data_IF_532325966137
#
_entry.id   IF_532325966137
#
_cell.length_a   1.000
_cell.length_b   1.000
_cell.length_c   1.000
_cell.angle_alpha   90.00
_cell.angle_beta   90.00
_cell.angle_gamma   90.00
#
_symmetry.space_group_name_H-M   'P 1'
#
loop_
_entity.id
_entity.type
_entity.pdbx_description
1 polymer ?
#
# COMPACT_ATOMS: atom_id res chain seq x y z
N UNK A 1 -16.79 -25.21 -4.91
CA UNK A 1 -16.34 -25.27 -3.47
C UNK A 1 -15.10 -25.16 -2.84
N UNK A 2 -14.05 -26.14 -3.44
CA UNK A 2 -12.55 -26.31 -3.02
C UNK A 2 -12.20 -25.16 -3.12
N UNK A 3 -12.01 -24.70 -3.98
CA UNK A 3 -11.30 -23.01 -4.78
C UNK A 3 -11.23 -22.67 -3.80
N UNK A 4 -12.76 -21.93 -3.61
CA UNK A 4 -12.55 -21.13 -2.31
C UNK A 4 -12.37 -20.92 -1.21
N UNK A 5 -12.26 -22.08 -0.50
CA UNK A 5 -12.01 -22.80 0.34
C UNK A 5 -10.20 -22.40 0.70
N UNK A 6 -9.60 -23.01 -0.45
CA UNK A 6 -8.28 -23.19 -0.59
C UNK A 6 -7.60 -21.48 -0.43
N UNK A 7 -8.07 -20.24 -1.41
CA UNK A 7 -7.95 -18.93 -1.20
C UNK A 7 -8.52 -18.33 0.04
N UNK A 8 -9.60 -18.54 0.55
CA UNK A 8 -9.86 -18.27 2.34
C UNK A 8 -8.33 -18.75 2.85
N UNK A 9 -7.95 -19.77 3.02
CA UNK A 9 -7.25 -20.43 3.53
C UNK A 9 -5.48 -19.76 3.47
N UNK A 10 -5.13 -19.63 2.04
CA UNK A 10 -3.92 -19.05 1.43
C UNK A 10 -3.88 -17.31 2.07
N UNK A 11 -5.15 -16.86 2.03
CA UNK A 11 -5.11 -15.34 2.04
C UNK A 11 -5.29 -15.23 3.72
N UNK A 12 -5.67 -15.90 4.26
CA UNK A 12 -5.76 -16.26 5.40
C UNK A 12 -4.89 -16.71 6.65
N UNK A 13 -4.00 -17.35 6.11
CA UNK A 13 -2.63 -17.92 6.67
C UNK A 13 -1.73 -16.44 6.11
N UNK A 14 -1.77 -15.90 5.21
CA UNK A 14 -0.88 -14.97 4.82
C UNK A 14 -1.17 -13.51 5.68
N UNK A 15 -2.79 -13.39 6.17
CA UNK A 15 -3.20 -12.36 7.04
C UNK A 15 -2.81 -12.45 8.61
N UNK A 16 -2.54 -13.95 9.12
CA UNK A 16 -1.90 -13.93 10.39
C UNK A 16 -0.59 -13.99 10.32
N UNK A 17 0.25 -14.19 9.35
CA UNK A 17 1.54 -15.03 9.42
C UNK A 17 2.35 -14.04 9.19
N UNK A 18 2.02 -12.84 8.18
CA UNK A 18 2.27 -12.03 7.40
C UNK A 18 2.48 -10.55 8.06
N UNK A 19 2.96 -10.64 9.35
CA UNK A 19 3.42 -9.50 10.08
C UNK A 19 4.87 -9.09 10.01
N UNK A 20 5.15 -7.72 9.79
CA UNK A 20 6.44 -6.88 9.07
C UNK A 20 6.16 -6.23 8.02
N UNK A 21 5.03 -6.19 7.39
CA UNK A 21 4.85 -5.54 6.25
C UNK A 21 4.69 -6.03 4.63
N UNK A 22 5.32 -4.97 3.85
CA UNK A 22 5.48 -5.49 2.85
C UNK A 22 6.50 -7.05 2.02
N UNK A 23 7.77 -6.99 2.98
CA UNK A 23 9.07 -7.57 3.02
C UNK A 23 9.00 -9.26 3.45
N UNK A 24 7.78 -8.66 4.50
CA UNK A 24 7.52 -10.26 4.99
C UNK A 24 6.67 -10.71 4.25
N UNK A 25 5.25 -10.16 4.28
CA UNK A 25 4.11 -10.62 3.62
C UNK A 25 4.28 -11.68 1.74
N UNK A 26 5.43 -10.44 1.08
CA UNK A 26 5.27 -11.08 0.26
C UNK A 26 5.97 -12.24 0.07
N UNK A 27 6.78 -12.87 0.57
CA UNK A 27 7.38 -14.29 0.46
C UNK A 27 6.13 -15.09 1.11
N UNK A 28 5.46 -15.27 2.00
CA UNK A 28 4.39 -15.59 2.41
C UNK A 28 2.94 -15.71 1.47
N UNK A 29 2.79 -15.21 0.53
CA UNK A 29 1.84 -15.49 -0.82
C UNK A 29 2.81 -15.76 -1.97
N UNK A 30 4.28 -15.57 -1.58
CA UNK A 30 5.05 -16.91 -2.95
C UNK A 30 4.61 -17.99 -2.58
N UNK A 31 4.61 -18.44 -1.81
CA UNK A 31 4.33 -19.51 -0.74
C UNK A 31 3.07 -20.69 -1.18
N UNK A 32 2.37 -19.77 -1.21
CA UNK A 32 0.69 -20.15 -1.15
C UNK A 32 0.75 -20.16 -2.07
N UNK A 33 0.85 -19.36 -3.43
CA UNK A 33 0.36 -19.18 -4.25
C UNK A 33 0.77 -19.79 -5.56
N UNK A 34 2.27 -19.71 -5.38
CA UNK A 34 3.17 -20.11 -6.34
C UNK A 34 3.61 -21.93 -5.87
N UNK A 35 4.05 -22.04 -4.53
CA UNK A 35 4.46 -23.56 -4.60
C UNK A 35 3.61 -23.97 -3.94
N UNK A 36 3.04 -23.68 -3.50
CA UNK A 36 1.49 -24.97 -2.69
C UNK A 36 0.54 -25.36 -3.45
N UNK A 37 -0.40 -23.88 -3.55
CA UNK A 37 -1.72 -24.07 -4.88
C UNK A 37 -0.92 -24.27 -5.88
N UNK A 38 0.14 -23.73 -6.64
CA UNK A 38 0.36 -23.82 -7.93
C UNK A 38 -0.67 -23.12 -8.83
N UNK A 39 -1.16 -21.93 -8.00
CA UNK A 39 -2.36 -21.31 -9.19
C UNK A 39 -0.99 -20.26 -9.83
N UNK A 40 -0.36 -19.62 -9.43
CA UNK A 40 0.52 -18.62 -10.13
C UNK A 40 2.34 -19.21 -10.39
N UNK A 41 2.75 -19.40 -11.46
CA UNK A 41 4.20 -19.18 -11.86
C UNK A 41 4.88 -18.39 -10.95
N UNK A 42 6.61 -18.50 -10.78
CA UNK A 42 7.13 -17.47 -10.58
C UNK A 42 7.05 -16.30 -11.62
N UNK A 43 7.30 -16.17 -12.82
CA UNK A 43 7.51 -14.86 -13.86
C UNK A 43 5.86 -14.46 -13.86
N UNK A 44 4.36 -15.18 -13.42
CA UNK A 44 3.50 -14.45 -13.51
C UNK A 44 3.24 -13.95 -12.27
N UNK A 45 4.01 -14.14 -10.87
CA UNK A 45 3.97 -13.58 -9.46
C UNK A 45 4.78 -12.42 -9.63
N UNK A 46 6.38 -12.37 -10.30
CA UNK A 46 6.41 -10.94 -10.71
C UNK A 46 5.52 -10.07 -11.27
N UNK A 47 5.27 -10.86 -12.00
CA UNK A 47 4.49 -9.28 -12.94
C UNK A 47 3.33 -8.73 -12.25
N UNK A 48 2.33 -9.53 -11.28
CA UNK A 48 1.61 -9.49 -10.24
C UNK A 48 2.10 -8.73 -9.34
N UNK A 49 3.49 -8.44 -8.78
CA UNK A 49 4.07 -7.89 -8.18
C UNK A 49 4.59 -6.64 -8.91
N UNK A 50 4.98 -6.47 -9.81
CA UNK A 50 5.18 -5.39 -10.26
C UNK A 50 3.79 -4.31 -10.50
N UNK A 51 3.01 -5.31 -11.14
CA UNK A 51 1.93 -4.12 -11.28
C UNK A 51 1.02 -3.85 -9.72
N UNK A 52 1.27 -5.14 -9.19
CA UNK A 52 0.69 -4.63 -7.30
C UNK A 52 0.83 -2.76 -7.40
N UNK A 53 2.66 -3.09 -7.58
CA UNK A 53 3.62 -1.95 -7.13
C UNK A 53 3.15 -0.54 -7.73
N UNK A 54 2.50 -0.37 -8.74
CA UNK A 54 2.36 0.27 -9.54
C UNK A 54 0.84 1.44 -9.15
N UNK A 55 0.14 0.62 -8.64
CA UNK A 55 -1.32 0.92 -8.19
C UNK A 55 -1.04 1.47 -6.74
N UNK A 56 -1.41 2.35 -6.02
CA UNK A 56 -1.43 3.23 -4.74
C UNK A 56 -2.32 2.21 -3.95
N UNK A 57 -1.54 1.99 -2.75
CA UNK A 57 -2.52 1.51 -1.62
C UNK A 57 -1.44 -0.07 -0.97
N UNK A 58 -2.35 -1.15 -0.19
CA UNK A 58 -1.70 -1.80 0.75
C UNK A 58 -1.21 -3.23 -0.81
N UNK A 59 0.05 -3.64 -0.24
CA UNK A 59 0.57 -4.60 -1.27
C UNK A 59 -0.28 -5.87 -1.19
N UNK A 60 -0.62 -6.83 0.09
CA UNK A 60 -1.25 -7.73 0.18
C UNK A 60 -2.92 -7.78 -0.05
N UNK A 61 -3.53 -6.62 0.16
CA UNK A 61 -4.63 -6.49 -0.75
C UNK A 61 -4.75 -6.27 -2.67
N UNK A 62 -4.00 -6.06 -2.68
CA UNK A 62 -4.02 -5.24 -4.07
C UNK A 62 -3.47 -7.02 -4.93
N UNK A 63 -2.52 -7.52 -4.81
CA UNK A 63 -2.30 -9.06 -4.58
C UNK A 63 -3.03 -10.13 -4.48
N UNK A 64 -3.75 -9.93 -3.26
CA UNK A 64 -4.71 -11.02 -3.10
C UNK A 64 -6.46 -10.50 -3.75
N UNK A 65 -6.47 -9.48 -4.42
CA UNK A 65 -7.72 -8.83 -5.30
C UNK A 65 -7.36 -9.49 -6.16
N UNK A 66 -6.36 -9.91 -6.59
CA UNK A 66 -5.96 -9.65 -8.65
C UNK A 66 -5.89 -11.71 -8.02
N UNK A 67 -5.25 -11.70 -7.93
CA UNK A 67 -4.91 -13.71 -7.95
C UNK A 67 -6.95 -14.23 -7.28
N UNK A 68 -7.19 -13.76 -6.32
CA UNK A 68 -8.57 -14.06 -5.79
C UNK A 68 -9.02 -14.00 -7.42
N UNK A 69 -8.99 -12.87 -8.03
CA UNK A 69 -10.01 -12.79 -9.41
C UNK A 69 -9.46 -13.58 -10.31
N UNK A 70 -8.12 -13.82 -10.58
CA UNK A 70 -7.80 -14.65 -11.83
C UNK A 70 -8.41 -15.98 -11.51
N UNK A 71 -8.22 -16.58 -10.18
CA UNK A 71 -8.58 -17.92 -9.96
C UNK A 71 -10.09 -18.09 -9.58
N UNK A 72 -10.79 -17.60 -9.21
CA UNK A 72 -12.36 -17.51 -9.31
C UNK A 72 -13.09 -16.24 -9.29
N UNK A 73 -12.81 -15.66 -9.90
CA UNK A 73 -13.16 -14.47 -11.07
C UNK A 73 -13.32 -13.76 -9.58
N UNK A 74 -14.84 -12.81 -9.79
CA UNK A 74 -15.12 -11.57 -8.54
C UNK A 74 -15.36 -12.36 -7.40
N UNK A 75 -15.82 -13.30 -7.30
CA UNK A 75 -16.47 -13.92 -5.49
C UNK A 75 -14.97 -14.43 -5.00
N UNK A 76 -14.05 -14.87 -5.89
CA UNK A 76 -12.39 -15.29 -5.72
C UNK A 76 -11.73 -13.68 -4.92
N UNK A 77 -12.15 -12.71 -6.03
CA UNK A 77 -11.45 -11.51 -5.46
C UNK A 77 -12.07 -10.97 -3.89
N UNK A 78 -13.32 -10.93 -3.94
CA UNK A 78 -13.96 -10.64 -2.39
C UNK A 78 -13.44 -11.48 -1.70
N UNK A 79 -13.43 -12.73 -1.39
CA UNK A 79 -12.97 -13.95 -0.74
C UNK A 79 -11.61 -13.70 0.16
N UNK A 80 -10.48 -13.54 -1.00
CA UNK A 80 -9.36 -13.45 -0.73
C UNK A 80 -8.83 -11.94 -0.29
N UNK A 81 -9.63 -10.93 -0.41
CA UNK A 81 -9.64 -9.77 0.27
C UNK A 81 -10.19 -9.76 1.39
N UNK A 82 -10.79 -10.38 1.85
CA UNK A 82 -11.87 -10.50 3.17
C UNK A 82 -11.08 -11.11 4.14
N UNK A 83 -10.44 -12.41 3.71
CA UNK A 83 -9.60 -13.23 3.89
C UNK A 83 -8.41 -13.00 4.74
N UNK A 84 -7.77 -12.12 4.01
CA UNK A 84 -6.27 -11.25 4.28
C UNK A 84 -6.85 -10.00 5.52
N UNK A 85 -7.51 -9.50 5.55
CA UNK A 85 -8.00 -8.91 6.59
C UNK A 85 -8.57 -8.85 7.79
N UNK A 86 -9.82 -10.08 7.73
CA UNK A 86 -10.24 -10.80 8.62
C UNK A 86 -9.22 -11.27 10.11
N UNK A 87 -8.34 -12.08 9.80
CA UNK A 87 -7.14 -12.03 10.94
C UNK A 87 -7.00 -10.82 11.93
N UNK A 88 -6.47 -9.46 11.07
CA UNK A 88 -6.41 -8.22 11.87
C UNK A 88 -7.76 -7.72 12.60
N UNK A 89 -8.75 -7.83 11.72
CA UNK A 89 -10.10 -7.32 12.03
C UNK A 89 -10.21 -7.94 13.43
N UNK A 90 -10.25 -9.88 13.85
CA UNK A 90 -10.50 -10.34 14.99
C UNK A 90 -9.03 -9.78 15.94
N UNK A 91 -8.20 -9.78 15.74
CA UNK A 91 -7.35 -9.62 16.61
C UNK A 91 -7.34 -7.74 17.15
N UNK A 92 -7.67 -6.96 16.51
CA UNK A 92 -7.60 -6.02 17.02
C UNK A 92 -8.99 -6.05 17.83
N UNK A 93 -10.12 -6.50 17.65
CA UNK A 93 -11.46 -6.34 17.85
C UNK A 93 -11.05 -7.26 19.89
N UNK A 94 -10.13 -8.28 19.67
CA UNK A 94 -9.76 -9.08 20.89
C UNK A 94 -9.19 -8.13 21.31
N UNK A 95 -8.01 -7.59 21.23
CA UNK A 95 -6.99 -6.96 22.37
C UNK A 95 -7.42 -5.70 22.51
N UNK A 96 -8.12 -4.76 21.65
CA UNK A 96 -8.93 -3.76 22.21
C UNK A 96 -9.71 -3.39 23.16
N UNK A 97 -11.03 -4.92 23.14
CA UNK A 97 -11.53 -5.42 24.31
C UNK A 97 -10.79 -5.77 25.33
N UNK A 98 -9.94 -6.71 25.42
CA UNK A 98 -9.30 -6.98 26.55
C UNK A 98 -8.70 -5.69 27.09
N UNK A 99 -7.58 -4.86 26.02
CA UNK A 99 -7.26 -3.22 26.25
C UNK A 99 -8.24 -2.59 27.44
N UNK A 100 -9.70 -2.53 27.13
CA UNK A 100 -10.53 -1.73 27.70
C UNK A 100 -10.84 -2.03 28.96
N UNK A 101 -10.88 -3.53 29.37
CA UNK A 101 -11.31 -3.85 30.68
C UNK A 101 -10.03 -3.35 31.29
N UNK A 102 -8.50 -3.47 30.83
CA UNK A 102 -7.62 -2.94 31.77
C UNK A 102 -7.57 -1.79 32.10
N UNK A 103 -8.07 -0.54 31.09
CA UNK A 103 -7.68 0.76 31.25
C UNK A 103 -7.98 1.34 32.46
N UNK A 104 -8.28 0.90 33.32
CA UNK A 104 -8.70 1.74 34.91
C UNK A 104 -7.82 1.63 35.49
N UNK A 105 -6.38 1.03 35.57
CA UNK A 105 -5.34 1.03 35.96
C UNK A 105 -4.30 2.05 35.54
N UNK A 106 -3.90 2.98 35.87
CA UNK A 106 -3.36 4.38 35.91
C UNK A 106 -2.20 4.40 34.66
N UNK A 107 -1.50 3.70 35.32
CA UNK A 107 -0.06 2.76 34.20
C UNK A 107 -0.64 2.71 32.63
N UNK A 108 -1.71 1.83 32.44
CA UNK A 108 -2.27 1.42 31.09
C UNK A 108 -2.53 2.49 30.47
N UNK A 109 -3.06 3.42 31.22
CA UNK A 109 -3.58 4.88 31.10
C UNK A 109 -2.64 6.06 30.51
N UNK A 110 -1.72 5.92 30.93
CA UNK A 110 -0.49 6.47 31.22
C UNK A 110 0.60 6.19 29.74
N UNK A 111 0.69 4.80 29.52
CA UNK A 111 1.17 3.71 28.01
C UNK A 111 0.47 4.36 27.14
N UNK A 112 -1.40 4.23 27.00
CA UNK A 112 -1.86 4.57 25.86
C UNK A 112 -1.84 5.81 25.66
N UNK A 113 -1.70 7.01 26.38
CA UNK A 113 -2.01 8.10 26.24
C UNK A 113 -0.43 8.39 25.30
N UNK A 114 0.96 7.47 25.86
CA UNK A 114 2.20 7.99 25.30
C UNK A 114 1.92 7.53 23.66
N UNK A 115 1.34 6.69 23.03
CA UNK A 115 0.84 6.34 21.94
C UNK A 115 0.68 7.41 21.06
N UNK A 116 0.12 8.41 21.20
CA UNK A 116 -0.30 9.52 20.43
C UNK A 116 0.98 10.60 20.42
N UNK A 117 2.20 11.15 21.39
CA UNK A 117 2.75 11.56 20.73
C UNK A 117 3.93 11.04 19.76
N UNK A 118 4.26 9.47 20.19
CA UNK A 118 4.97 8.55 19.21
C UNK A 118 4.94 8.71 18.18
N UNK A 119 3.14 8.52 17.51
CA UNK A 119 2.59 8.50 16.02
C UNK A 119 2.45 9.97 15.69
N UNK A 120 2.53 11.48 16.83
CA UNK A 120 2.56 12.18 15.99
C UNK A 120 4.40 12.49 16.00
N UNK A 121 4.79 12.27 16.37
CA UNK A 121 6.58 12.09 15.96
C UNK A 121 6.86 11.02 14.69
N UNK A 122 5.93 10.25 14.53
CA UNK A 122 6.06 9.41 13.07
C UNK A 122 5.78 9.86 12.57
N UNK A 123 4.62 10.58 12.14
CA UNK A 123 4.25 11.33 10.98
C UNK A 123 5.08 12.69 10.81
N UNK A 124 5.18 13.45 11.69
CA UNK A 124 6.46 14.34 11.18
C UNK A 124 7.34 13.75 10.94
N UNK A 125 7.90 12.71 10.92
CA UNK A 125 9.19 12.10 10.31
C UNK A 125 9.19 11.72 8.82
N UNK A 126 7.33 11.21 8.36
CA UNK A 126 7.51 10.49 7.71
C UNK A 126 7.24 12.21 6.44
N UNK A 127 6.27 12.94 7.19
CA UNK A 127 5.82 14.00 6.51
C UNK A 127 7.41 14.71 5.95
N UNK A 128 7.62 15.01 6.73
CA UNK A 128 9.61 15.45 6.49
C UNK A 128 10.48 14.71 5.12
N UNK A 129 10.44 13.68 5.79
CA UNK A 129 10.83 12.40 4.52
C UNK A 129 9.78 12.74 3.58
N UNK A 130 9.13 12.94 2.94
CA UNK A 130 8.37 13.43 1.32
C UNK A 130 8.30 14.71 0.85
N UNK A 131 8.62 15.67 1.75
CA UNK A 131 8.76 17.09 1.41
C UNK A 131 10.41 17.33 0.99
N UNK A 132 11.32 16.26 2.06
CA UNK A 132 13.12 16.21 1.35
C UNK A 132 13.18 15.62 0.05
N UNK A 133 12.46 14.36 0.12
CA UNK A 133 11.72 13.58 -1.26
C UNK A 133 12.02 14.53 -2.66
N UNK A 134 10.10 15.22 -2.27
CA UNK A 134 9.54 15.60 -3.33
C UNK A 134 10.84 16.90 -3.65
N UNK A 135 11.55 17.76 -2.84
CA UNK A 135 12.17 18.79 -3.02
C UNK A 135 13.22 18.59 -4.02
N UNK A 136 13.75 17.21 -3.97
CA UNK A 136 15.19 16.29 -4.72
C UNK A 136 14.97 16.29 -5.64
N UNK A 137 13.58 15.34 -6.69
CA UNK A 137 12.92 15.34 -7.35
C UNK A 137 12.54 16.61 -8.58
N UNK A 138 11.46 17.31 -7.65
CA UNK A 138 11.18 18.27 -8.59
C UNK A 138 11.73 19.61 -8.38
N UNK A 139 12.28 20.09 -7.24
CA UNK A 139 12.88 21.22 -6.91
C UNK A 139 12.22 22.05 -5.88
N UNK A 140 13.14 22.59 -4.50
CA UNK A 140 12.25 23.01 -4.03
C UNK A 140 11.23 24.06 -4.20
N UNK A 141 11.35 24.90 -5.17
CA UNK A 141 10.70 26.29 -5.60
C UNK A 141 9.55 24.95 -5.70
N UNK A 142 9.13 24.36 -6.34
CA UNK A 142 8.07 23.84 -7.20
C UNK A 142 7.07 22.75 -5.79
N UNK A 143 7.95 22.38 -4.43
CA UNK A 143 7.97 21.79 -3.50
C UNK A 143 6.86 22.81 -2.49
N UNK A 144 7.86 24.12 -2.59
CA UNK A 144 7.19 24.46 -1.50
C UNK A 144 5.73 25.22 -1.68
N UNK A 145 5.43 25.60 -3.52
CA UNK A 145 4.75 26.36 -3.89
C UNK A 145 3.32 25.21 -3.44
N UNK A 146 3.52 23.81 -3.87
CA UNK A 146 2.77 22.61 -4.16
C UNK A 146 2.41 22.59 -3.01
N UNK A 147 3.10 23.18 -1.58
CA UNK A 147 2.82 22.45 0.04
C UNK A 147 2.06 23.42 0.27
N UNK A 148 2.58 24.77 0.24
CA UNK A 148 1.62 25.96 0.46
C UNK A 148 -0.14 25.74 -0.54
N UNK A 149 -0.17 25.27 -1.38
CA UNK A 149 -1.34 25.74 -2.22
C UNK A 149 -2.31 23.97 -1.29
N UNK A 150 -1.59 22.62 -1.24
CA UNK A 150 -2.04 21.95 -0.31
C UNK A 150 -2.67 22.26 0.82
N UNK A 151 -1.83 22.79 1.74
CA UNK A 151 -2.05 23.39 3.01
C UNK A 151 -3.41 24.81 3.08
N UNK A 152 -3.28 25.30 2.18
CA UNK A 152 -4.77 26.21 1.96
C UNK A 152 -6.02 25.82 1.46
N UNK A 153 -5.81 24.89 0.71
CA UNK A 153 -6.92 23.63 0.70
C UNK A 153 -7.51 23.22 1.34
N UNK A 154 -6.53 22.71 2.26
CA UNK A 154 -6.73 22.21 3.83
C UNK A 154 -7.80 23.01 4.51
N UNK A 155 -7.05 23.95 4.86
CA UNK A 155 -8.17 25.54 5.41
C UNK A 155 -9.68 25.74 4.80
N UNK A 156 -9.38 25.94 3.81
CA UNK A 156 -10.87 25.73 2.84
C UNK A 156 -11.78 24.24 2.99
N UNK A 157 -11.79 23.72 3.88
CA UNK A 157 -12.40 22.33 3.92
C UNK A 157 -12.68 21.57 3.13
N UNK A 158 -11.85 21.26 1.91
CA UNK A 158 -11.96 20.60 0.86
C UNK A 158 -11.41 19.04 1.24
N UNK A 159 -12.50 18.32 1.21
CA UNK A 159 -11.97 16.65 1.58
C UNK A 159 -10.65 16.22 0.58
N UNK A 160 -9.65 15.79 1.25
CA UNK A 160 -8.63 15.49 0.70
C UNK A 160 -8.76 14.48 0.09
N UNK A 161 -9.59 13.41 -0.26
CA UNK A 161 -9.07 12.75 -1.15
C UNK A 161 -9.93 13.34 -2.82
N UNK A 162 -10.53 14.59 -2.84
CA UNK A 162 -10.94 14.94 -4.36
C UNK A 162 -9.59 15.58 -4.73
N UNK A 163 -8.71 16.55 -3.67
CA UNK A 163 -7.41 16.53 -4.27
C UNK A 163 -6.18 15.48 -4.62
N UNK A 164 -6.30 14.55 -3.98
CA UNK A 164 -5.69 13.22 -4.83
C UNK A 164 -6.40 12.59 -5.87
N UNK A 165 -7.58 12.88 -6.04
CA UNK A 165 -8.43 12.15 -7.42
C UNK A 165 -7.82 13.56 -8.28
N UNK A 166 -8.30 14.75 -8.24
CA UNK A 166 -7.62 15.60 -8.89
C UNK A 166 -6.13 15.57 -9.79
N UNK A 167 -5.20 14.79 -8.72
CA UNK A 167 -4.40 14.98 -8.75
C UNK A 167 -3.69 13.92 -9.73
N UNK A 168 -4.26 12.49 -9.14
CA UNK A 168 -4.14 11.30 -10.02
C UNK A 168 -4.75 11.72 -11.51
N UNK A 169 -6.01 12.31 -11.57
CA UNK A 169 -6.24 13.12 -12.74
C UNK A 169 -5.25 13.55 -13.79
N UNK A 170 -4.97 14.55 -13.02
CA UNK A 170 -3.69 15.79 -13.52
C UNK A 170 -2.21 14.87 -14.32
N UNK A 171 -2.00 14.18 -13.11
CA UNK A 171 -0.88 13.01 -13.45
C UNK A 171 -1.46 11.90 -14.76
N UNK A 172 -2.30 11.51 -14.99
CA UNK A 172 -2.84 10.47 -15.69
C UNK A 172 -2.55 11.28 -17.15
N UNK A 173 -3.21 12.38 -17.51
CA UNK A 173 -3.40 13.29 -18.41
C UNK A 173 -1.55 13.98 -19.03
N UNK A 174 -1.04 14.07 -17.88
CA UNK A 174 0.41 14.77 -17.90
C UNK A 174 1.45 13.26 -18.97
N UNK A 175 0.83 13.56 -20.65
CA UNK A 175 2.01 12.36 -20.83
C UNK A 175 3.84 12.04 -20.77
N UNK A 176 3.72 11.59 -20.23
CA UNK A 176 5.17 11.33 -19.56
C UNK A 176 5.98 11.99 -20.72
N UNK A 177 6.68 12.88 -20.03
CA UNK A 177 7.82 14.01 -20.96
C UNK A 177 9.15 12.82 -20.48
N UNK A 178 8.88 11.77 -20.40
CA UNK A 178 10.11 10.83 -19.17
C UNK A 178 10.64 10.05 -20.31
N UNK A 179 9.58 9.63 -21.42
CA UNK A 179 9.51 8.99 -22.44
C UNK A 179 10.77 9.62 -23.45
N UNK A 180 10.56 10.71 -23.34
CA UNK A 180 11.27 11.69 -24.75
C UNK A 180 12.47 11.68 -24.03
N UNK A 181 12.83 11.88 -23.14
CA UNK A 181 14.56 12.45 -22.80
C UNK A 181 15.32 10.65 -23.08
N UNK A 182 14.88 9.85 -22.82
CA UNK A 182 15.34 8.04 -22.69
C UNK A 182 15.69 8.00 -24.41
N UNK A 183 14.61 8.18 -25.02
CA UNK A 183 14.97 8.55 -26.58
C UNK A 183 15.65 9.34 -27.41
N UNK A 184 15.83 10.41 -26.57
CA UNK A 184 16.98 11.10 -27.14
C UNK A 184 18.43 10.78 -26.69
N UNK A 185 18.51 10.12 -25.57
CA UNK A 185 19.92 9.75 -24.98
C UNK A 185 20.59 8.45 -26.50
N UNK A 186 19.26 7.51 -26.39
CA UNK A 186 19.45 6.48 -27.26
C UNK A 186 20.03 6.75 -28.55
N UNK A 187 19.27 7.70 -28.85
CA UNK A 187 19.46 7.85 -30.59
C UNK A 187 20.70 9.16 -30.95
N UNK A 188 21.04 9.53 -29.66
CA UNK A 188 22.45 10.20 -29.63
C UNK A 188 23.71 9.10 -30.02
N UNK A 189 23.53 8.04 -29.05
CA UNK A 189 24.64 7.28 -28.97
C UNK A 189 24.53 6.07 -29.66
N UNK A 190 23.76 6.54 -30.89
CA UNK A 190 23.82 5.09 -32.18
C UNK A 190 24.21 6.35 -33.42
N UNK A 191 25.05 7.28 -33.85
CA UNK A 191 25.23 7.79 -34.65
C UNK A 191 27.18 7.95 -34.05
N UNK A 192 27.52 7.50 -33.23
CA UNK A 192 29.07 7.37 -33.38
C UNK A 192 29.60 5.86 -33.60
N UNK A 193 28.92 4.84 -33.91
CA UNK A 193 29.64 3.66 -34.95
C UNK A 193 29.03 3.67 -35.94
#
# INVERSE_FOLDING_TARGET
MRLQWNLFLAFFRVGMLGYGGGPSSIPLIHIETVEKYKWVSDEEFGDILALCNTLPGPIITKMAGYIGYRESGFLGMINAVISSILPTIFLMIILLSSLSSVKSFEWVSGMTAAVIPVVGVMLAVLTWQFLEKSGKDLGWKKTIIMSAIILVILELGIHPGIIIGVLLILALIQKDKRSSSEKKQKARAGDEQ
#
